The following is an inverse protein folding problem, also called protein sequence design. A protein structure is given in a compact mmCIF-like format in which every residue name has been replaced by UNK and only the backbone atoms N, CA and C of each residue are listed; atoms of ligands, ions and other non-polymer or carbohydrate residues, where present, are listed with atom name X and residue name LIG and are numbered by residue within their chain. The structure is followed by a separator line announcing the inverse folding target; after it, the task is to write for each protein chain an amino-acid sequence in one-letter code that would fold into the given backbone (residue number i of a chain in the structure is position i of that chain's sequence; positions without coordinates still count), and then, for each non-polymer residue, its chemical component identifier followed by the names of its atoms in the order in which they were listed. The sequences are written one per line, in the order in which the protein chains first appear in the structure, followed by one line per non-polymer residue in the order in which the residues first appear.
data_IF_756127122104
#
_entry.id   IF_756127122104
#
_cell.length_a   1.000
_cell.length_b   1.000
_cell.length_c   1.000
_cell.angle_alpha   90.00
_cell.angle_beta   90.00
_cell.angle_gamma   90.00
#
_symmetry.space_group_name_H-M   'P 1'
#
loop_
_entity.id
_entity.type
_entity.pdbx_description
1 polymer ?
#
# COMPACT_ATOMS: atom_id res chain seq x y z
N UNK A 1 32.06 -46.03 1.89
CA UNK A 1 30.48 -45.33 0.99
C UNK A 1 31.20 -44.04 -0.38
N UNK A 2 31.30 -44.55 -1.34
CA UNK A 2 31.48 -43.85 -2.12
C UNK A 2 30.17 -42.53 -2.64
N UNK A 3 30.29 -41.44 -2.47
CA UNK A 3 29.88 -40.06 -2.77
C UNK A 3 30.05 -40.28 -4.18
N UNK A 4 28.74 -40.64 -4.73
CA UNK A 4 28.42 -40.66 -6.34
C UNK A 4 28.45 -39.26 -6.23
N UNK A 5 29.53 -38.28 -7.57
CA UNK A 5 29.60 -36.94 -7.65
C UNK A 5 28.27 -36.79 -8.99
N UNK A 6 27.06 -36.07 -8.22
CA UNK A 6 25.82 -35.67 -9.32
C UNK A 6 26.73 -34.69 -10.47
N UNK A 7 26.13 -35.13 -11.88
CA UNK A 7 26.47 -34.67 -12.57
C UNK A 7 25.62 -32.92 -13.21
N UNK A 8 26.17 -31.96 -12.89
CA UNK A 8 25.87 -30.59 -12.96
C UNK A 8 24.79 -30.46 -13.38
N UNK A 9 24.49 -31.61 -14.92
CA UNK A 9 22.93 -31.59 -15.88
C UNK A 9 22.01 -32.00 -15.36
N UNK A 10 22.58 -33.49 -14.83
CA UNK A 10 21.44 -33.58 -13.69
C UNK A 10 20.20 -32.80 -12.45
N UNK A 11 21.40 -32.10 -11.94
CA UNK A 11 21.28 -31.53 -11.12
C UNK A 11 20.59 -30.11 -11.34
N UNK A 12 20.66 -29.61 -12.56
CA UNK A 12 19.97 -28.19 -13.30
C UNK A 12 18.07 -28.98 -13.65
N UNK A 13 18.50 -30.14 -14.37
CA UNK A 13 17.18 -30.79 -14.54
C UNK A 13 16.21 -31.14 -13.65
N UNK A 14 16.92 -31.60 -12.71
CA UNK A 14 15.56 -31.96 -11.22
C UNK A 14 15.16 -31.10 -11.02
N UNK A 15 16.17 -29.46 -10.60
CA UNK A 15 15.86 -28.09 -10.29
C UNK A 15 14.60 -27.58 -11.21
N UNK A 16 14.81 -27.67 -12.64
CA UNK A 16 13.89 -27.55 -13.48
C UNK A 16 12.33 -28.06 -13.52
N UNK A 17 12.48 -29.41 -13.39
CA UNK A 17 11.36 -30.12 -13.09
C UNK A 17 10.42 -30.47 -11.53
N UNK A 18 11.26 -29.65 -10.85
CA UNK A 18 10.65 -28.98 -9.34
C UNK A 18 10.44 -27.67 -9.66
N UNK A 19 10.89 -26.69 -10.02
CA UNK A 19 10.22 -25.44 -10.35
C UNK A 19 8.95 -25.45 -11.63
N UNK A 20 8.90 -27.03 -12.89
CA UNK A 20 8.01 -26.83 -13.30
C UNK A 20 6.66 -27.30 -12.65
N UNK A 21 7.40 -28.27 -11.68
CA UNK A 21 6.12 -29.09 -10.78
C UNK A 21 5.56 -28.58 -9.64
N UNK A 22 6.34 -27.36 -9.11
CA UNK A 22 5.72 -26.50 -8.45
C UNK A 22 4.76 -25.22 -9.09
N UNK A 23 4.89 -24.67 -10.25
CA UNK A 23 4.03 -24.42 -11.24
C UNK A 23 2.88 -25.27 -11.47
N UNK A 24 2.84 -26.23 -11.78
CA UNK A 24 2.05 -26.86 -12.39
C UNK A 24 0.88 -27.30 -10.68
N UNK A 25 1.71 -27.42 -9.64
CA UNK A 25 0.60 -27.44 -8.64
C UNK A 25 0.25 -25.87 -7.89
N UNK A 26 0.80 -24.70 -8.47
CA UNK A 26 0.58 -23.57 -8.07
C UNK A 26 -0.78 -23.61 -9.31
N UNK A 27 -0.92 -24.15 -10.39
CA UNK A 27 -1.72 -23.81 -11.49
C UNK A 27 -3.21 -24.84 -11.27
N UNK A 28 -2.75 -25.50 -10.54
CA UNK A 28 -4.18 -26.22 -9.44
C UNK A 28 -4.63 -25.89 -8.57
N UNK A 29 -3.54 -24.86 -7.37
CA UNK A 29 -4.45 -24.13 -6.10
C UNK A 29 -4.98 -23.09 -7.23
N UNK A 30 -4.67 -22.79 -8.23
CA UNK A 30 -5.31 -21.53 -8.46
C UNK A 30 -6.53 -22.05 -9.42
N UNK A 31 -6.70 -22.98 -10.18
CA UNK A 31 -7.92 -24.01 -10.55
C UNK A 31 -9.06 -24.12 -8.71
N UNK A 32 -7.91 -24.80 -7.78
CA UNK A 32 -8.89 -24.57 -6.45
C UNK A 32 -9.46 -23.59 -6.00
N UNK A 33 -8.69 -22.24 -6.54
CA UNK A 33 -8.82 -21.28 -5.61
C UNK A 33 -9.67 -20.08 -6.29
N UNK A 34 -10.05 -20.45 -7.41
CA UNK A 34 -11.03 -19.75 -8.56
C UNK A 34 -12.50 -19.63 -7.85
N UNK A 35 -12.92 -20.87 -7.20
CA UNK A 35 -14.25 -21.50 -6.94
C UNK A 35 -14.43 -20.39 -5.21
N UNK A 36 -12.96 -19.90 -4.55
CA UNK A 36 -13.23 -19.65 -3.29
C UNK A 36 -12.39 -17.74 -3.78
N UNK A 37 -12.23 -17.64 -5.15
CA UNK A 37 -11.98 -16.02 -5.37
C UNK A 37 -13.06 -15.44 -5.12
N UNK A 38 -14.27 -15.80 -5.33
CA UNK A 38 -15.90 -14.85 -4.78
C UNK A 38 -16.80 -15.49 -3.90
N UNK A 39 -16.46 -14.99 -2.59
CA UNK A 39 -17.13 -15.32 -1.58
C UNK A 39 -18.38 -14.69 -1.93
N UNK A 40 -19.68 -15.01 -1.00
CA UNK A 40 -20.84 -13.83 -0.73
C UNK A 40 -20.49 -12.55 -0.73
N UNK A 41 -21.27 -11.57 -1.11
CA UNK A 41 -20.89 -10.40 -1.00
C UNK A 41 -21.61 -9.77 0.08
N UNK A 42 -20.31 -9.23 0.62
CA UNK A 42 -20.36 -8.19 2.30
C UNK A 42 -21.42 -6.99 2.16
N UNK A 43 -22.28 -6.91 2.68
CA UNK A 43 -22.74 -5.55 3.16
C UNK A 43 -21.95 -4.23 3.41
N UNK A 44 -22.16 -3.15 2.72
CA UNK A 44 -21.21 -2.13 2.89
C UNK A 44 -22.35 -1.17 3.41
N UNK A 45 -22.14 -0.37 4.19
CA UNK A 45 -22.57 0.61 4.86
C UNK A 45 -22.56 2.00 4.51
N UNK A 46 -23.81 3.08 4.67
CA UNK A 46 -23.33 4.35 4.07
C UNK A 46 -22.47 5.01 4.88
N UNK A 47 -21.51 6.03 4.90
CA UNK A 47 -21.21 6.50 6.14
C UNK A 47 -20.78 8.66 5.48
N UNK A 48 -21.16 9.32 6.79
CA UNK A 48 -20.65 10.72 6.10
C UNK A 48 -19.09 11.12 6.25
N UNK A 49 -19.18 12.29 6.33
CA UNK A 49 -18.10 13.18 5.96
C UNK A 49 -17.30 13.42 7.64
N UNK A 50 -18.49 13.62 7.95
CA UNK A 50 -18.41 13.84 9.95
C UNK A 50 -17.90 12.54 10.62
N UNK A 51 -17.99 11.28 10.11
CA UNK A 51 -17.52 9.95 10.40
C UNK A 51 -16.31 9.63 9.90
N UNK A 52 -15.38 10.97 9.07
CA UNK A 52 -14.10 10.59 9.28
C UNK A 52 -13.09 11.16 10.32
N UNK A 53 -13.53 12.40 11.35
CA UNK A 53 -13.33 12.84 12.28
C UNK A 53 -13.18 11.84 13.73
N UNK A 54 -14.48 11.21 13.77
CA UNK A 54 -14.10 9.33 14.37
C UNK A 54 -13.12 8.82 14.31
N UNK A 55 -13.28 8.38 12.82
CA UNK A 55 -12.03 7.77 12.23
C UNK A 55 -10.22 8.08 12.79
N UNK A 56 -10.44 9.60 12.19
CA UNK A 56 -9.45 10.04 12.48
C UNK A 56 -8.41 10.11 13.85
N UNK A 57 -9.64 10.45 15.02
CA UNK A 57 -9.40 10.66 16.60
C UNK A 57 -8.95 8.65 17.05
N UNK A 58 -9.81 8.05 16.68
CA UNK A 58 -9.57 6.44 17.27
C UNK A 58 -8.45 5.89 16.43
N UNK A 59 -8.02 6.33 15.45
CA UNK A 59 -6.37 6.21 14.55
C UNK A 59 -5.47 6.50 15.47
N UNK A 60 -5.58 7.83 16.16
CA UNK A 60 -4.49 9.18 16.80
C UNK A 60 -4.59 8.03 18.55
N UNK A 61 -5.51 7.96 18.66
CA UNK A 61 -5.56 7.15 20.12
C UNK A 61 -5.01 5.60 19.74
N UNK A 62 -4.99 5.04 18.73
CA UNK A 62 -4.23 3.85 18.66
C UNK A 62 -3.17 4.11 18.24
N UNK A 63 -2.59 4.94 17.67
CA UNK A 63 -0.65 5.41 17.27
C UNK A 63 -0.48 6.27 18.53
N UNK A 64 -1.51 6.62 20.13
CA UNK A 64 -0.81 6.89 21.20
C UNK A 64 -0.57 5.69 22.09
N UNK A 65 -1.41 4.77 21.45
CA UNK A 65 -1.46 3.42 22.48
C UNK A 65 -0.17 2.40 21.92
N UNK A 66 0.07 2.76 21.16
CA UNK A 66 1.54 1.74 20.71
C UNK A 66 2.82 3.00 20.27
N UNK A 67 2.81 4.13 20.43
CA UNK A 67 4.50 4.93 20.18
C UNK A 67 4.98 4.54 20.31
N UNK A 68 5.75 3.81 21.54
CA UNK A 68 6.78 3.72 21.53
C UNK A 68 7.42 1.99 20.79
N UNK A 69 6.67 1.69 20.58
CA UNK A 69 6.79 0.37 19.92
C UNK A 69 7.03 0.03 18.22
N UNK A 70 5.91 1.31 18.06
CA UNK A 70 6.15 1.63 16.86
C UNK A 70 7.39 2.47 16.03
N UNK A 71 7.77 3.16 16.86
CA UNK A 71 8.94 4.25 16.54
C UNK A 71 10.24 3.79 15.51
N UNK A 72 10.47 1.91 15.93
CA UNK A 72 11.64 1.68 14.90
C UNK A 72 10.98 1.23 13.79
N UNK A 73 9.67 0.94 13.20
CA UNK A 73 9.05 0.73 12.26
C UNK A 73 8.87 2.13 11.62
N UNK A 74 8.30 3.29 12.32
CA UNK A 74 8.41 4.50 11.73
C UNK A 74 9.92 4.90 11.27
N UNK A 75 10.94 5.19 11.72
CA UNK A 75 11.87 5.75 11.29
C UNK A 75 12.87 5.44 10.15
N UNK A 76 12.50 3.65 10.20
CA UNK A 76 12.52 3.31 9.14
C UNK A 76 12.65 3.35 7.64
N UNK A 77 10.94 4.00 7.76
CA UNK A 77 10.86 4.40 6.11
C UNK A 77 10.90 5.87 6.02
N UNK A 78 11.04 6.66 6.89
CA UNK A 78 11.36 7.74 6.25
C UNK A 78 13.48 8.09 5.71
N UNK A 79 13.96 7.23 6.66
CA UNK A 79 15.30 6.90 5.98
C UNK A 79 15.26 6.20 4.88
N UNK A 80 14.92 4.99 4.46
CA UNK A 80 14.82 4.09 3.04
C UNK A 80 14.53 5.30 1.79
N UNK A 81 12.93 6.04 2.43
CA UNK A 81 12.77 7.19 1.64
C UNK A 81 13.95 8.32 1.16
N UNK A 82 14.33 8.45 1.88
CA UNK A 82 15.56 9.49 2.29
C UNK A 82 16.89 8.89 1.13
N UNK A 83 17.10 7.79 1.53
CA UNK A 83 17.94 6.66 0.90
C UNK A 83 17.81 6.22 -0.77
N UNK A 84 16.39 6.62 -1.10
CA UNK A 84 16.20 6.39 -2.23
C UNK A 84 15.69 7.67 -3.39
N UNK A 85 15.71 8.88 -2.52
CA UNK A 85 16.01 10.04 -2.51
C UNK A 85 17.26 10.76 -3.51
N UNK A 86 18.33 9.77 -2.00
CA UNK A 86 19.84 10.70 -2.81
C UNK A 86 20.15 9.38 -3.84
N UNK A 87 20.22 8.14 -3.84
CA UNK A 87 20.13 7.46 -4.63
C UNK A 87 19.85 8.13 -6.48
N UNK A 88 18.30 8.40 -6.56
CA UNK A 88 17.71 8.81 -7.37
C UNK A 88 18.64 9.93 -7.75
N UNK A 89 19.36 11.12 -7.30
CA UNK A 89 20.71 11.96 -7.63
C UNK A 89 21.65 11.79 -8.15
N UNK A 90 22.36 10.73 -7.82
CA UNK A 90 23.31 10.01 -8.40
C UNK A 90 23.13 9.02 -9.95
N UNK A 91 22.33 9.17 -10.39
CA UNK A 91 22.03 8.31 -11.34
C UNK A 91 21.56 8.44 -12.49
N UNK A 92 21.43 9.98 -11.79
CA UNK A 92 20.54 11.32 -13.17
C UNK A 92 19.02 11.20 -13.50
N UNK A 93 17.94 10.18 -12.11
CA UNK A 93 17.23 10.35 -12.04
C UNK A 93 16.12 11.09 -11.59
N UNK A 94 17.20 12.31 -11.49
CA UNK A 94 16.04 13.83 -11.04
C UNK A 94 14.84 13.86 -11.44
N UNK A 95 14.11 13.60 -12.78
CA UNK A 95 13.05 14.03 -13.34
C UNK A 95 12.46 12.82 -12.74
N UNK A 96 12.78 11.24 -12.40
CA UNK A 96 11.70 10.48 -11.54
C UNK A 96 11.63 10.71 -9.87
N UNK A 97 12.19 11.60 -9.17
CA UNK A 97 12.17 11.86 -7.95
C UNK A 97 11.38 12.08 -7.40
N UNK A 98 10.17 12.64 -7.76
CA UNK A 98 8.52 13.23 -7.83
C UNK A 98 7.85 12.14 -7.64
N UNK A 99 7.41 11.18 -9.22
CA UNK A 99 7.14 9.87 -9.22
C UNK A 99 7.69 8.93 -8.39
N UNK A 100 8.42 9.13 -7.83
CA UNK A 100 9.33 7.75 -7.12
C UNK A 100 8.58 8.06 -5.73
N UNK A 101 9.29 9.09 -5.41
CA UNK A 101 8.72 10.05 -4.06
C UNK A 101 6.83 9.57 -3.85
N UNK A 102 6.26 10.48 -4.91
CA UNK A 102 4.97 10.05 -4.65
C UNK A 102 4.15 9.20 -4.90
N UNK A 103 4.26 8.19 -5.54
CA UNK A 103 4.21 6.94 -5.73
C UNK A 103 4.45 6.00 -5.11
N UNK A 104 4.85 5.87 -4.36
CA UNK A 104 5.36 5.65 -3.14
C UNK A 104 4.35 5.02 -1.58
N UNK A 105 3.27 6.16 -1.95
CA UNK A 105 1.79 6.80 -1.68
C UNK A 105 1.49 5.40 -1.43
N UNK A 106 1.43 4.56 -2.86
CA UNK A 106 0.36 3.50 -3.58
C UNK A 106 0.67 2.59 -2.50
N UNK A 107 1.96 2.08 -2.12
CA UNK A 107 2.70 1.09 -1.79
C UNK A 107 2.14 1.03 0.00
N UNK A 108 1.77 2.09 0.67
CA UNK A 108 1.24 2.86 1.76
C UNK A 108 0.00 1.43 2.55
N UNK A 109 -0.63 1.27 1.63
CA UNK A 109 -1.98 0.45 2.57
C UNK A 109 -1.32 -1.01 2.59
N UNK A 110 -0.01 -1.54 1.91
CA UNK A 110 0.42 -2.66 1.90
C UNK A 110 1.38 -2.56 2.78
N UNK A 111 2.24 -1.84 3.02
CA UNK A 111 3.13 -1.31 5.03
C UNK A 111 2.31 -1.88 5.72
N UNK A 112 1.13 -0.63 5.42
CA UNK A 112 -0.12 -0.50 6.89
C UNK A 112 -0.55 -1.45 7.57
N UNK A 113 -0.43 -2.78 6.62
CA UNK A 113 -1.06 -3.93 6.84
C UNK A 113 -0.78 -4.59 8.57
N UNK A 114 0.78 -4.24 8.97
CA UNK A 114 1.18 -4.23 10.38
C UNK A 114 0.24 -3.22 11.00
N UNK A 115 0.16 -2.05 11.01
CA UNK A 115 -0.65 -1.16 11.65
C UNK A 115 -1.81 -1.60 11.79
N UNK A 116 -2.58 -2.16 10.74
CA UNK A 116 -4.34 -2.63 10.67
C UNK A 116 -4.02 -4.05 11.90
N UNK A 117 -3.32 -4.83 11.97
CA UNK A 117 -3.10 -5.91 12.51
C UNK A 117 -3.39 -5.71 14.17
N UNK A 118 -2.69 -4.59 14.31
CA UNK A 118 -2.24 -3.66 15.84
C UNK A 118 -3.47 -3.35 16.30
N UNK A 119 -4.47 -2.29 15.43
CA UNK A 119 -5.57 -1.99 15.48
C UNK A 119 -6.67 -3.27 15.88
N UNK A 120 -6.76 -4.13 14.84
CA UNK A 120 -7.53 -4.93 15.51
C UNK A 120 -7.25 -5.69 16.41
N UNK A 121 -5.92 -6.13 16.95
CA UNK A 121 -5.94 -6.73 18.43
C UNK A 121 -6.19 -5.98 19.25
N UNK A 122 -6.09 -4.52 19.23
CA UNK A 122 -6.18 -3.49 20.36
C UNK A 122 -7.79 -3.67 20.96
N UNK A 123 -8.63 -3.48 19.50
CA UNK A 123 -10.13 -3.54 19.69
C UNK A 123 -10.35 -5.01 20.06
N UNK A 124 -10.02 -5.92 19.42
CA UNK A 124 -10.36 -7.53 20.15
C UNK A 124 -10.24 -7.30 21.83
N UNK A 125 -9.34 -7.23 22.21
CA UNK A 125 -8.89 -6.91 23.24
C UNK A 125 -9.29 -6.43 24.77
N UNK A 126 -10.04 -5.03 24.34
CA UNK A 126 -10.70 -4.30 24.42
C UNK A 126 -12.12 -4.84 24.66
N UNK A 127 -12.75 -5.35 23.88
CA UNK A 127 -14.03 -6.16 23.38
C UNK A 127 -13.88 -7.29 24.60
N UNK A 128 -12.66 -8.19 25.12
CA UNK A 128 -12.72 -9.24 25.34
C UNK A 128 -12.25 -9.01 27.08
N UNK A 129 -11.98 -7.80 27.27
CA UNK A 129 -11.33 -7.28 29.07
C UNK A 129 -10.01 -7.63 29.52
N UNK A 130 -9.13 -7.53 28.25
CA UNK A 130 -8.07 -8.26 28.18
C UNK A 130 -6.91 -7.23 28.05
N UNK A 131 -6.04 -7.29 29.09
CA UNK A 131 -4.41 -6.33 28.93
C UNK A 131 -4.08 -6.01 27.68
N UNK A 132 -3.69 -5.04 27.30
CA UNK A 132 -3.31 -5.40 25.66
C UNK A 132 -1.66 -5.98 26.42
N UNK A 133 -1.21 -6.62 25.80
CA UNK A 133 0.61 -6.47 25.68
C UNK A 133 0.54 -5.83 24.37
N UNK A 134 1.07 -4.39 24.33
CA UNK A 134 1.49 -3.60 23.35
C UNK A 134 2.56 -4.03 23.19
N UNK A 135 2.91 -4.88 22.03
CA UNK A 135 4.10 -5.84 21.69
C UNK A 135 3.94 -5.23 20.05
N UNK A 136 5.24 -4.95 19.59
CA UNK A 136 5.45 -4.56 18.42
C UNK A 136 5.50 -5.71 17.62
N UNK A 137 5.74 -7.18 18.10
CA UNK A 137 5.73 -8.12 18.09
C UNK A 137 4.62 -8.99 17.59
N UNK A 138 3.62 -8.26 17.77
CA UNK A 138 1.87 -8.18 17.35
C UNK A 138 1.80 -7.80 15.78
N UNK A 139 2.89 -7.34 15.41
CA UNK A 139 2.39 -6.81 14.15
C UNK A 139 3.03 -7.62 13.27
N UNK A 140 4.06 -8.63 13.72
CA UNK A 140 4.97 -9.91 12.65
C UNK A 140 3.68 -10.92 12.23
N UNK A 141 2.48 -11.15 13.99
CA UNK A 141 1.81 -12.00 13.36
C UNK A 141 1.11 -12.12 11.87
N UNK A 142 0.74 -11.01 11.39
CA UNK A 142 0.38 -10.96 9.98
C UNK A 142 0.96 -11.87 9.18
N UNK A 143 1.96 -12.25 9.44
CA UNK A 143 2.96 -13.58 8.45
C UNK A 143 2.40 -14.97 8.45
N UNK A 144 1.93 -15.00 9.55
CA UNK A 144 1.37 -16.43 10.22
C UNK A 144 -0.71 -16.12 9.77
N UNK A 145 -1.47 -15.14 9.37
CA UNK A 145 -2.56 -14.99 9.41
C UNK A 145 -2.92 -15.97 7.87
N UNK A 146 -4.08 -16.04 7.96
CA UNK A 146 -4.73 -17.61 7.09
C UNK A 146 -4.91 -17.33 5.76
N UNK A 147 -4.58 -15.67 5.45
CA UNK A 147 -4.74 -14.90 4.12
C UNK A 147 -3.69 -14.22 3.80
N UNK A 148 -2.45 -14.85 4.70
CA UNK A 148 -1.47 -13.72 4.06
C UNK A 148 -0.99 -13.82 2.71
N UNK A 149 -0.87 -15.23 2.23
CA UNK A 149 -0.60 -15.32 0.56
C UNK A 149 -1.60 -14.40 -0.13
N UNK A 150 -2.87 -14.22 0.26
CA UNK A 150 -4.08 -13.06 -0.48
C UNK A 150 -3.74 -11.54 -0.32
N UNK A 151 -2.78 -11.59 0.67
CA UNK A 151 -2.10 -10.21 0.99
C UNK A 151 -1.19 -9.66 0.72
N UNK A 152 -0.32 -10.70 0.07
CA UNK A 152 1.09 -10.72 -0.89
C UNK A 152 0.35 -9.93 -2.15
N UNK A 153 -0.59 -11.20 -2.36
CA UNK A 153 -0.60 -11.01 -4.34
C UNK A 153 -1.47 -9.42 -4.29
N UNK A 154 -2.26 -9.02 -3.31
CA UNK A 154 -3.01 -7.96 -3.59
C UNK A 154 -1.43 -6.66 -3.18
N UNK A 155 -0.51 -7.24 -2.45
CA UNK A 155 0.56 -6.16 -2.53
C UNK A 155 1.19 -6.15 -3.70
N UNK A 156 1.60 -7.05 -4.46
CA UNK A 156 2.33 -7.55 -5.46
C UNK A 156 1.53 -6.62 -6.35
N UNK A 157 -0.23 -6.65 -6.74
CA UNK A 157 -0.59 -5.67 -7.24
C UNK A 157 -0.38 -4.27 -7.16
N UNK A 158 -0.21 -4.06 -5.77
CA UNK A 158 0.67 -2.81 -5.91
C UNK A 158 1.67 -2.20 -6.31
N UNK A 159 2.74 -2.92 -6.15
CA UNK A 159 4.06 -2.90 -6.98
C UNK A 159 4.03 -2.83 -8.31
N UNK A 160 3.29 -3.72 -8.99
CA UNK A 160 3.08 -3.40 -10.14
C UNK A 160 2.07 -1.75 -10.77
N UNK A 161 1.12 -1.80 -9.87
CA UNK A 161 0.40 -0.59 -10.34
C UNK A 161 1.99 1.35 -10.00
N UNK A 162 2.76 1.03 -8.83
CA UNK A 162 3.71 1.31 -8.56
C UNK A 162 4.83 1.72 -9.40
N UNK A 163 5.26 0.45 -10.42
CA UNK A 163 6.26 0.03 -11.33
C UNK A 163 5.64 0.98 -12.69
N UNK A 164 4.29 0.92 -13.21
CA UNK A 164 3.73 1.32 -14.33
C UNK A 164 3.46 2.72 -14.17
N UNK A 165 3.21 2.82 -12.95
CA UNK A 165 3.35 4.60 -12.92
C UNK A 165 4.92 4.73 -12.74
N UNK A 166 5.84 4.24 -12.79
CA UNK A 166 7.14 5.13 -13.09
C UNK A 166 7.14 4.86 -14.60
N UNK A 167 6.65 3.98 -15.30
CA UNK A 167 7.02 3.85 -16.50
C UNK A 167 6.34 4.97 -17.34
N UNK A 168 4.94 5.11 -16.71
CA UNK A 168 4.01 6.54 -17.82
C UNK A 168 4.72 7.74 -17.53
N UNK A 169 5.17 7.71 -16.12
CA UNK A 169 5.90 9.22 -15.63
C UNK A 169 7.17 9.25 -16.55
N UNK A 170 8.04 8.68 -16.64
CA UNK A 170 9.67 7.96 -17.57
C UNK A 170 8.75 8.32 -18.95
N UNK A 171 7.60 7.69 -19.55
CA UNK A 171 7.40 8.24 -20.69
C UNK A 171 6.56 9.65 -21.05
N UNK A 172 6.27 9.99 -19.94
CA UNK A 172 5.82 11.72 -19.98
C UNK A 172 7.08 12.55 -20.44
N UNK A 173 7.87 12.26 -19.60
CA UNK A 173 8.85 12.91 -19.03
C UNK A 173 10.02 13.64 -20.77
N UNK A 174 10.13 11.96 -21.12
CA UNK A 174 10.77 11.90 -22.85
C UNK A 174 9.51 12.58 -24.04
N UNK A 175 8.34 12.39 -23.46
CA UNK A 175 7.28 13.09 -24.12
C UNK A 175 7.82 14.83 -24.40
N UNK A 176 7.46 15.16 -23.41
CA UNK A 176 7.50 16.51 -22.80
C UNK A 176 8.95 17.28 -22.78
N UNK A 177 9.48 16.51 -22.57
CA UNK A 177 11.31 17.61 -22.05
C UNK A 177 12.01 16.95 -23.61
N UNK A 178 11.80 15.99 -23.77
CA UNK A 178 12.88 15.36 -24.90
C UNK A 178 13.54 13.82 -24.46
N UNK A 179 14.70 13.19 -24.87
CA UNK A 179 15.38 12.03 -24.99
C UNK A 179 16.38 12.46 -24.07
N UNK A 180 16.76 13.52 -23.75
CA UNK A 180 17.87 13.83 -23.47
C UNK A 180 18.08 14.17 -21.60
N UNK A 181 18.57 13.42 -21.00
CA UNK A 181 18.53 13.96 -19.12
C UNK A 181 19.06 14.93 -18.91
N UNK A 182 18.50 15.83 -17.77
CA UNK A 182 18.53 17.24 -17.23
C UNK A 182 20.11 16.79 -16.79
N UNK A 183 20.95 18.11 -17.53
CA UNK A 183 22.36 17.99 -17.22
C UNK A 183 22.74 18.79 -15.48
N UNK A 184 21.08 19.16 -14.59
CA UNK A 184 21.52 19.52 -13.69
C UNK A 184 20.54 19.86 -13.04
N UNK A 185 20.01 19.31 -11.56
CA UNK A 185 19.06 19.62 -11.22
C UNK A 185 18.56 21.15 -11.39
N UNK A 186 19.00 22.03 -10.97
CA UNK A 186 18.78 23.59 -11.28
C UNK A 186 18.21 23.76 -12.80
N UNK A 187 18.66 23.35 -14.07
CA UNK A 187 18.22 23.08 -15.26
C UNK A 187 16.77 22.47 -15.32
N UNK A 188 16.76 21.13 -14.31
CA UNK A 188 15.52 20.42 -14.78
C UNK A 188 14.66 21.42 -13.91
N UNK A 189 14.55 21.70 -12.74
CA UNK A 189 13.98 22.61 -11.91
C UNK A 189 13.16 24.15 -13.00
N UNK A 190 14.44 24.54 -13.86
CA UNK A 190 14.00 25.83 -14.99
C UNK A 190 13.43 25.09 -15.61
N UNK A 191 13.64 23.81 -16.87
CA UNK A 191 12.66 23.71 -17.40
C UNK A 191 11.33 23.53 -16.98
N UNK A 192 11.18 22.92 -16.17
CA UNK A 192 10.04 22.80 -15.36
C UNK A 192 9.02 23.78 -15.01
N UNK A 193 9.44 24.85 -15.18
CA UNK A 193 8.82 26.29 -14.58
C UNK A 193 8.25 26.78 -16.02
N UNK A 194 9.33 27.33 -16.22
CA UNK A 194 9.49 28.01 -17.96
C UNK A 194 9.52 27.77 -18.92
N UNK A 195 9.20 26.21 -19.44
CA UNK A 195 8.73 25.59 -20.19
C UNK A 195 6.95 25.51 -20.65
N UNK A 196 6.90 25.63 -21.97
CA UNK A 196 6.18 24.97 -22.54
C UNK A 196 6.17 23.51 -22.03
N UNK A 197 6.83 22.38 -22.33
CA UNK A 197 7.32 21.27 -21.92
C UNK A 197 6.42 21.07 -20.13
N UNK A 198 7.59 21.55 -19.78
CA UNK A 198 7.69 21.61 -18.49
C UNK A 198 5.87 21.67 -17.38
N UNK A 199 5.57 22.24 -18.27
CA UNK A 199 3.66 22.82 -18.09
C UNK A 199 3.45 21.83 -18.54
N UNK A 200 3.41 21.58 -19.22
CA UNK A 200 2.56 19.68 -19.56
C UNK A 200 2.98 18.66 -18.60
N UNK A 201 4.59 18.53 -18.24
CA UNK A 201 4.49 17.67 -17.50
C UNK A 201 3.80 17.69 -16.25
N UNK A 202 3.93 19.05 -15.49
CA UNK A 202 3.30 19.04 -14.43
C UNK A 202 1.64 18.79 -14.52
N UNK A 203 1.07 19.39 -15.55
CA UNK A 203 -0.30 19.14 -15.63
C UNK A 203 -0.61 17.58 -16.08
N UNK A 204 -0.36 16.91 -17.27
CA UNK A 204 -0.56 15.47 -17.35
C UNK A 204 -0.25 14.60 -16.32
N UNK A 205 1.15 14.86 -15.80
CA UNK A 205 1.55 14.18 -15.03
C UNK A 205 1.16 13.60 -13.96
N UNK A 206 0.81 14.92 -13.20
CA UNK A 206 -0.15 14.70 -11.97
C UNK A 206 -1.60 14.95 -11.95
N UNK A 207 -2.44 14.91 -13.10
CA UNK A 207 -3.66 14.09 -13.60
C UNK A 207 -3.66 12.15 -13.87
N UNK A 208 -2.37 12.14 -14.51
CA UNK A 208 -2.20 10.71 -14.66
C UNK A 208 -1.74 10.06 -13.32
N UNK A 209 -1.16 10.64 -12.50
CA UNK A 209 -0.53 10.41 -11.03
C UNK A 209 -1.92 10.16 -9.94
N UNK A 210 -3.24 11.22 -10.07
CA UNK A 210 -4.10 11.39 -9.86
C UNK A 210 -4.93 9.92 -10.04
N UNK A 211 -4.96 9.45 -11.42
CA UNK A 211 -5.26 8.37 -11.83
C UNK A 211 -4.92 7.19 -11.19
N UNK A 212 -3.44 6.99 -10.95
CA UNK A 212 -3.05 5.49 -10.17
C UNK A 212 -3.19 6.01 -8.65
N UNK A 213 -3.56 7.05 -8.20
CA UNK A 213 -4.05 7.17 -6.80
C UNK A 213 -5.22 6.87 -6.35
N UNK A 214 -6.35 7.51 -7.21
CA UNK A 214 -7.43 6.72 -6.98
C UNK A 214 -7.58 5.56 -7.67
N UNK A 215 -7.44 4.73 -8.29
CA UNK A 215 -7.43 3.56 -8.25
C UNK A 215 -6.60 2.57 -7.68
N UNK A 216 -5.51 3.00 -6.46
CA UNK A 216 -5.35 2.31 -5.12
C UNK A 216 -5.69 2.46 -4.58
N UNK A 217 -6.52 3.52 -3.88
CA UNK A 217 -7.66 4.14 -3.03
C UNK A 217 -8.52 3.69 -2.67
N UNK A 218 -9.05 3.13 -4.03
CA UNK A 218 -10.47 2.52 -4.47
C UNK A 218 -10.51 0.87 -4.39
N UNK A 219 -9.25 0.65 -4.53
CA UNK A 219 -9.12 -1.15 -4.98
C UNK A 219 -8.54 -1.71 -3.29
N UNK A 220 -8.30 -0.61 -2.51
CA UNK A 220 -7.16 -1.21 -1.52
C UNK A 220 -7.99 -0.95 -0.24
N UNK A 221 -8.72 0.14 -0.10
CA UNK A 221 -9.35 1.19 1.24
C UNK A 221 -10.06 0.04 2.34
N UNK A 222 -10.26 -1.04 1.65
CA UNK A 222 -11.42 -1.32 2.61
C UNK A 222 -10.57 -3.21 2.38
N UNK A 223 -9.96 -3.73 1.11
CA UNK A 223 -9.62 -4.84 0.70
C UNK A 223 -8.28 -5.10 2.00
N UNK A 224 -7.29 -4.63 2.17
CA UNK A 224 -6.33 -5.21 2.96
C UNK A 224 -6.94 -5.40 4.50
N UNK A 225 -7.34 -4.71 5.54
CA UNK A 225 -8.25 -4.56 6.11
C UNK A 225 -9.33 -5.84 6.46
N UNK A 226 -9.69 -5.72 5.47
CA UNK A 226 -10.74 -7.23 5.09
C UNK A 226 -10.54 -8.54 5.22
N UNK A 227 -8.88 -8.50 4.35
CA UNK A 227 -8.73 -9.95 4.08
C UNK A 227 -7.96 -10.42 5.94
N UNK A 228 -7.44 -9.46 6.61
CA UNK A 228 -6.93 -9.34 8.06
C UNK A 228 -8.16 -10.18 9.02
N UNK A 229 -9.34 -9.36 8.59
CA UNK A 229 -10.26 -9.44 9.66
C UNK A 229 -11.09 -10.98 9.26
N UNK A 230 -11.33 -11.40 7.87
CA UNK A 230 -12.47 -12.41 7.52
C UNK A 230 -11.56 -12.95 6.37
N UNK A 231 -11.69 -14.39 6.37
CA UNK A 231 -11.47 -15.38 5.60
C UNK A 231 -12.24 -15.12 3.96
N UNK A 232 -11.81 -14.17 3.62
CA UNK A 232 -12.80 -14.21 1.93
C UNK A 232 -11.97 -14.25 0.94
N UNK A 233 -12.08 -14.88 -0.47
CA UNK A 233 -11.67 -14.52 -1.61
C UNK A 233 -10.65 -13.15 -1.97
N UNK A 234 -10.11 -12.84 -2.43
CA UNK A 234 -9.15 -11.64 -3.38
C UNK A 234 -9.67 -10.80 -4.01
N UNK A 235 -10.74 -11.94 -4.71
CA UNK A 235 -11.69 -11.01 -5.49
C UNK A 235 -12.75 -10.18 -4.68
N UNK A 236 -13.53 -10.82 -3.63
CA UNK A 236 -14.26 -10.83 -3.34
C UNK A 236 -13.87 -9.00 -2.22
N UNK A 237 -13.00 -9.29 -1.82
CA UNK A 237 -11.96 -7.88 -0.74
C UNK A 237 -11.93 -6.78 -1.59
N UNK A 238 -11.64 -7.33 -3.12
CA UNK A 238 -11.12 -6.06 -3.74
C UNK A 238 -12.63 -5.22 -4.16
N UNK A 239 -13.32 -6.31 -4.78
CA UNK A 239 -14.94 -5.86 -5.48
C UNK A 239 -15.83 -5.34 -3.83
N UNK A 240 -15.42 -5.56 -2.71
CA UNK A 240 -16.27 -4.82 -1.43
C UNK A 240 -15.21 -3.33 -1.38
N UNK A 241 -14.16 -3.25 -1.82
CA UNK A 241 -13.61 -2.10 -1.38
C UNK A 241 -13.91 -1.20 -2.27
N UNK A 242 -14.18 -1.75 -4.04
CA UNK A 242 -14.84 -0.68 -4.75
C UNK A 242 -16.36 -0.52 -4.74
N UNK A 243 -16.73 -1.04 -4.40
CA UNK A 243 -18.22 -1.24 -3.89
C UNK A 243 -18.42 -0.27 -2.60
N UNK A 244 -17.98 0.14 -1.45
CA UNK A 244 -17.47 1.20 -0.43
C UNK A 244 -17.26 1.92 -0.82
N UNK A 245 -16.48 2.27 -2.07
CA UNK A 245 -15.82 3.53 -2.55
C UNK A 245 -16.81 4.22 -3.58
N UNK A 246 -17.92 3.28 -3.96
CA UNK A 246 -19.09 3.59 -5.06
C UNK A 246 -19.95 4.15 -4.34
N UNK A 247 -20.79 3.51 -2.81
CA UNK A 247 -21.86 3.48 -2.21
C UNK A 247 -21.45 5.46 -1.26
N UNK A 248 -20.32 4.58 -1.19
CA UNK A 248 -19.95 6.48 -0.32
C UNK A 248 -18.68 7.38 -1.38
N UNK A 249 -18.88 7.97 -2.48
CA UNK A 249 -18.03 8.62 -3.10
C UNK A 249 -17.49 9.73 -2.21
N UNK A 250 -18.48 10.82 -1.99
CA UNK A 250 -17.99 11.95 -1.15
C UNK A 250 -17.11 11.71 -0.03
N UNK A 251 -17.29 10.93 1.03
CA UNK A 251 -16.53 10.41 1.62
C UNK A 251 -15.08 9.75 1.83
N UNK A 252 -15.28 8.70 0.81
CA UNK A 252 -13.43 8.28 0.14
C UNK A 252 -12.97 9.45 -0.65
N UNK A 253 -13.63 10.55 -1.40
CA UNK A 253 -12.94 11.38 -1.51
C UNK A 253 -11.78 12.30 -1.06
N UNK A 254 -12.99 12.67 0.41
CA UNK A 254 -12.22 13.12 1.54
C UNK A 254 -11.29 12.57 2.39
N UNK A 255 -11.55 11.53 2.45
CA UNK A 255 -10.42 10.56 2.32
C UNK A 255 -9.24 10.34 1.95
N UNK A 256 -9.24 10.33 0.78
CA UNK A 256 -8.07 10.24 -0.13
C UNK A 256 -7.32 11.41 -0.10
N UNK A 257 -8.20 12.74 -0.03
CA UNK A 257 -7.68 14.23 0.35
C UNK A 257 -7.01 14.38 1.53
N UNK A 258 -7.70 13.65 2.54
CA UNK A 258 -6.82 13.66 4.18
C UNK A 258 -5.57 13.17 4.31
N UNK A 259 -6.10 12.15 2.93
CA UNK A 259 -4.02 10.86 3.34
C UNK A 259 -3.37 11.38 2.15
N UNK A 260 -3.92 12.46 1.70
CA UNK A 260 -3.03 13.18 0.48
C UNK A 260 -2.00 14.13 0.94
N UNK A 261 -2.72 14.95 1.50
CA UNK A 261 -3.00 16.25 2.62
C UNK A 261 -1.81 16.11 3.53
N UNK A 262 -1.96 14.92 4.09
CA UNK A 262 -1.61 13.95 5.62
C UNK A 262 -0.02 14.04 5.13
N UNK A 263 0.11 13.32 3.65
CA UNK A 263 1.32 12.47 3.14
C UNK A 263 2.29 13.80 2.57
N UNK A 264 1.78 15.29 2.58
CA UNK A 264 2.77 16.50 2.11
C UNK A 264 2.50 17.41 2.78
N UNK A 265 1.75 17.43 4.26
CA UNK A 265 2.38 17.67 5.01
C UNK A 265 3.39 17.42 6.31
N UNK A 266 3.28 15.80 6.17
CA UNK A 266 4.45 14.89 6.45
C UNK A 266 5.72 14.88 6.37
N UNK A 267 5.93 15.00 4.47
CA UNK A 267 7.06 15.47 3.65
C UNK A 267 7.61 16.40 3.73
N UNK A 268 6.99 17.83 3.90
CA UNK A 268 7.81 19.10 4.08
C UNK A 268 8.90 19.31 5.39
N UNK A 269 8.30 18.88 6.02
CA UNK A 269 9.63 18.98 7.22
C UNK A 269 11.08 17.28 7.02
N UNK A 270 11.31 17.86 5.75
CA UNK A 270 12.21 16.50 5.36
C UNK A 270 11.92 14.74 5.41
N UNK A 271 10.64 14.46 5.62
CA UNK A 271 9.59 13.55 5.79
C UNK A 271 9.61 12.83 7.25
N UNK A 272 9.90 13.44 8.15
CA UNK A 272 10.36 13.62 9.51
C UNK A 272 8.76 13.80 10.28
N UNK A 273 7.67 14.37 9.74
CA UNK A 273 6.60 14.35 10.00
C UNK A 273 5.73 13.34 9.06
N UNK A 274 6.25 12.69 8.26
CA UNK A 274 5.69 11.08 8.07
C UNK A 274 5.53 10.05 9.74
N UNK A 275 6.75 9.75 10.29
CA UNK A 275 6.51 9.23 11.19
C UNK A 275 5.39 9.22 12.16
N UNK A 276 4.41 10.03 11.94
CA UNK A 276 3.33 10.51 12.59
C UNK A 276 2.44 10.12 12.07
N UNK A 277 2.66 10.84 10.24
CA UNK A 277 1.03 10.87 10.20
C UNK A 277 1.01 9.42 9.18
N UNK A 278 1.89 8.78 8.71
CA UNK A 278 1.90 7.38 8.30
C UNK A 278 0.41 6.68 9.22
N UNK A 279 1.29 6.15 10.76
CA UNK A 279 1.07 5.43 11.74
C UNK A 279 -0.76 6.08 11.91
N UNK A 280 -1.16 7.14 12.05
CA UNK A 280 -1.95 7.55 12.21
C UNK A 280 -3.04 7.49 11.04
N UNK A 281 -3.14 7.26 10.22
CA UNK A 281 -3.37 7.24 8.87
C UNK A 281 -3.75 5.94 8.57
N UNK A 282 -2.46 4.76 8.36
CA UNK A 282 -2.93 3.42 8.89
C UNK A 282 -4.15 2.76 9.98
N UNK A 283 -3.93 3.32 11.03
CA UNK A 283 -4.64 3.42 12.14
C UNK A 283 -6.52 3.78 11.81
N UNK A 284 -6.06 4.59 11.68
CA UNK A 284 -7.14 5.06 11.58
C UNK A 284 -8.07 4.63 9.83
N UNK A 285 -7.20 4.12 8.64
CA UNK A 285 -7.84 3.01 7.62
C UNK A 285 -8.37 1.88 8.16
N UNK A 286 -7.56 1.27 8.91
CA UNK A 286 -8.94 -0.22 10.29
C UNK A 286 -10.02 0.43 10.76
N UNK A 287 -10.14 1.63 10.86
CA UNK A 287 -11.55 2.11 11.73
C UNK A 287 -12.32 2.94 11.07
N UNK A 288 -11.84 2.91 9.28
CA UNK A 288 -12.97 3.42 8.08
C UNK A 288 -13.21 2.08 7.86
N UNK A 289 -12.42 1.40 7.46
CA UNK A 289 -13.19 0.18 7.00
C UNK A 289 -14.07 -0.90 8.02
N UNK A 290 -13.94 -0.50 9.57
CA UNK A 290 -14.75 -0.90 10.39
C UNK A 290 -16.27 -0.26 10.21
N UNK A 291 -16.58 0.77 9.89
CA UNK A 291 -17.78 1.64 9.09
C UNK A 291 -18.53 1.61 8.28
N UNK A 292 -17.44 0.86 7.76
CA UNK A 292 -17.63 0.82 6.14
C UNK A 292 -18.45 -0.69 5.43
N UNK A 293 -17.47 -1.80 6.50
CA UNK A 293 -18.42 -3.01 6.85
C UNK A 293 -18.16 -3.46 7.89
N UNK A 294 -19.18 -3.61 8.68
CA UNK A 294 -19.65 -3.75 9.85
C UNK A 294 -19.81 -4.93 10.60
N UNK A 295 -19.41 -5.99 11.38
CA UNK A 295 -19.89 -6.90 11.83
C UNK A 295 -21.34 -6.98 11.67
N UNK A 296 -21.86 -8.14 11.68
CA UNK A 296 -23.27 -8.78 11.79
C UNK A 296 -24.04 -8.54 13.14
N UNK A 297 -22.61 -8.67 14.68
CA UNK A 297 -23.47 -8.54 15.67
C UNK A 297 -23.86 -6.55 15.76
N UNK A 298 -23.10 -5.63 15.12
CA UNK A 298 -22.98 -4.41 15.49
C UNK A 298 -24.59 -4.00 15.17
N UNK A 299 -25.19 -4.70 14.30
CA UNK A 299 -26.58 -4.42 13.75
C UNK A 299 -27.87 -4.17 14.03
#
# INVERSE_FOLDING_TARGET
MAQTIRNPVEWVVDEIREVAGGVGQAGRSLQHTSTHLFSRPLTVSRITVADLKEVLTKGFDDFMAYRTDIIFLIVVYPIISLLVVAASFRYELVPLVFPIVSGSAILGPFVGVFLYEMSRRRELNLQRHHIDNHSWANALSVARARNFGKIMMLGMLLVVMYLLWLVCAWGLYQATQGPTTAESVGRFVHDLFLTQGGWWLIIVGCGVGFLFAVAALVTTVVAFPLLLDRDVGLGTAVLTSIRAARANPVPIAAWGLIVAGGLILGAIPLFIGLVIVMPVLCHATWHLYRKLVPRHHDA
#
